data_IF_143212168232
#
_entry.id   IF_143212168232
#
_cell.length_a   1.000
_cell.length_b   1.000
_cell.length_c   1.000
_cell.angle_alpha   90.00
_cell.angle_beta   90.00
_cell.angle_gamma   90.00
#
_symmetry.space_group_name_H-M   'P 1'
#
loop_
_entity.id
_entity.type
_entity.pdbx_description
1 polymer ?
#
# COMPACT_ATOMS: atom_id res chain seq x y z
N UNK A 1 5.99 -1.77 16.87
CA UNK A 1 5.27 -2.95 16.93
C UNK A 1 5.31 -3.49 15.87
N UNK A 2 5.25 -4.72 15.40
CA UNK A 2 5.12 -5.20 13.96
C UNK A 2 3.78 -4.88 13.35
N UNK A 3 3.80 -3.92 12.64
CA UNK A 3 2.41 -3.27 11.85
C UNK A 3 1.77 -4.82 10.79
N UNK A 4 0.70 -4.82 11.53
CA UNK A 4 -0.55 -5.61 10.34
C UNK A 4 -1.70 -5.33 10.00
N UNK A 5 -2.17 -5.15 9.16
CA UNK A 5 -3.36 -5.00 8.51
C UNK A 5 -4.00 -6.30 8.37
N UNK A 6 -5.12 -5.98 9.03
CA UNK A 6 -6.28 -7.27 8.92
C UNK A 6 -7.14 -7.01 7.30
N UNK A 7 -7.81 -8.18 6.88
CA UNK A 7 -8.74 -8.23 5.83
C UNK A 7 -10.16 -7.37 6.17
N UNK A 8 -10.18 -7.64 7.09
CA UNK A 8 -11.67 -6.98 7.30
C UNK A 8 -10.95 -5.17 7.56
N UNK A 9 -10.28 -4.89 8.46
CA UNK A 9 -9.81 -3.44 8.32
C UNK A 9 -9.75 -2.61 6.59
N UNK A 10 -9.37 -3.40 5.91
CA UNK A 10 -8.84 -3.01 4.15
C UNK A 10 -10.55 -2.69 4.23
N UNK A 11 -11.43 -4.01 4.24
CA UNK A 11 -12.46 -3.62 4.13
C UNK A 11 -13.44 -2.71 4.62
N UNK A 12 -13.32 -2.20 5.85
CA UNK A 12 -13.97 -1.26 6.52
C UNK A 12 -13.53 0.20 5.76
N UNK A 13 -12.51 0.36 4.95
CA UNK A 13 -12.12 1.55 4.01
C UNK A 13 -13.75 2.08 3.74
N UNK A 14 -14.17 3.49 3.92
CA UNK A 14 -15.65 3.69 3.47
C UNK A 14 -15.50 4.56 1.94
N UNK A 15 -16.55 4.94 1.19
CA UNK A 15 -16.63 5.55 0.36
C UNK A 15 -15.86 7.34 0.63
N UNK A 16 -16.24 7.82 1.66
CA UNK A 16 -16.25 8.74 1.88
C UNK A 16 -14.50 9.36 2.29
N UNK A 17 -13.53 8.11 3.43
CA UNK A 17 -12.22 7.78 3.08
C UNK A 17 -11.52 7.80 1.27
N UNK A 18 -12.37 6.68 0.41
CA UNK A 18 -11.75 7.14 -0.66
C UNK A 18 -12.05 8.21 -1.35
N UNK A 19 -12.86 9.15 -1.09
CA UNK A 19 -13.26 10.44 -1.90
C UNK A 19 -12.29 11.33 -1.24
N UNK A 20 -12.05 11.94 -0.18
CA UNK A 20 -11.34 12.68 0.62
C UNK A 20 -9.98 11.65 1.18
N UNK A 21 -9.85 10.76 0.71
CA UNK A 21 -8.53 10.13 1.37
C UNK A 21 -8.16 10.07 2.92
N UNK A 22 -7.62 8.94 3.74
CA UNK A 22 -7.22 8.64 5.10
C UNK A 22 -6.14 8.84 4.91
N UNK A 23 -5.36 8.67 6.55
CA UNK A 23 -4.22 8.10 6.93
C UNK A 23 -4.11 7.14 7.92
N UNK A 24 -5.29 6.49 8.44
CA UNK A 24 -6.23 5.66 9.58
C UNK A 24 -5.21 4.43 9.14
N UNK A 25 -5.24 3.95 8.14
CA UNK A 25 -3.77 2.51 7.98
C UNK A 25 -2.84 2.97 7.40
N UNK A 26 -2.02 4.02 7.48
CA UNK A 26 -0.64 3.90 7.18
C UNK A 26 0.36 3.74 8.58
N UNK A 27 0.68 2.86 8.42
CA UNK A 27 1.88 2.52 9.54
C UNK A 27 2.77 4.58 9.65
N UNK A 28 3.15 4.25 11.40
CA UNK A 28 3.83 5.04 11.65
C UNK A 28 4.86 5.38 11.02
N UNK A 29 6.05 6.52 10.85
CA UNK A 29 7.02 6.36 10.42
C UNK A 29 8.08 5.50 10.83
N UNK A 30 8.50 5.45 12.00
CA UNK A 30 8.90 4.06 12.68
C UNK A 30 8.80 2.75 12.85
N UNK A 31 7.86 2.13 12.28
CA UNK A 31 7.07 1.43 12.30
C UNK A 31 7.57 0.34 10.76
N UNK A 32 7.96 1.53 10.09
CA UNK A 32 8.32 1.18 8.42
C UNK A 32 9.97 0.71 8.30
N UNK A 33 9.72 -0.37 7.76
CA UNK A 33 11.67 -0.82 7.82
C UNK A 33 12.10 -0.34 6.86
N UNK A 34 13.46 -0.26 6.84
CA UNK A 34 14.43 0.73 6.32
C UNK A 34 13.99 0.52 4.95
N UNK A 35 13.97 -0.68 4.33
CA UNK A 35 14.09 -1.47 2.96
C UNK A 35 13.07 -0.56 1.98
N UNK A 36 12.10 -0.36 2.87
CA UNK A 36 10.86 0.28 2.33
C UNK A 36 11.18 2.48 2.09
N UNK A 37 12.19 2.14 2.49
CA UNK A 37 12.32 3.82 2.83
C UNK A 37 13.97 3.83 1.09
N UNK A 38 14.49 3.00 1.54
CA UNK A 38 15.53 2.74 0.57
C UNK A 38 14.53 2.33 -1.19
N UNK A 39 13.91 1.91 -1.23
CA UNK A 39 12.77 1.32 -2.54
C UNK A 39 13.00 -0.12 -2.79
N UNK A 40 12.04 -0.84 -3.01
CA UNK A 40 11.78 -2.05 -3.38
C UNK A 40 10.43 -2.37 -4.01
N UNK A 41 9.93 -3.50 -4.44
CA UNK A 41 8.90 -3.76 -5.30
C UNK A 41 7.41 -3.76 -5.29
N UNK A 42 7.21 -3.32 -3.57
CA UNK A 42 6.30 -2.95 -3.17
C UNK A 42 6.15 -1.06 -3.32
N UNK A 43 7.17 -0.89 -2.76
CA UNK A 43 7.48 0.55 -2.87
C UNK A 43 6.84 1.10 -4.70
N UNK A 44 7.79 0.40 -5.85
CA UNK A 44 7.64 1.00 -7.28
C UNK A 44 6.20 0.78 -7.59
N UNK A 45 5.64 -0.61 -6.59
CA UNK A 45 4.27 -0.75 -7.51
C UNK A 45 3.49 0.71 -6.81
N UNK A 46 3.61 0.84 -5.56
CA UNK A 46 2.90 2.36 -5.02
C UNK A 46 2.94 3.50 -5.11
N UNK A 47 4.65 3.89 -6.02
CA UNK A 47 4.71 4.89 -6.51
C UNK A 47 4.22 4.74 -8.25
N UNK A 48 4.20 3.11 -9.00
CA UNK A 48 3.37 3.27 -10.50
C UNK A 48 1.99 4.00 -10.06
N UNK A 49 1.39 3.41 -9.40
CA UNK A 49 -0.20 3.78 -8.76
C UNK A 49 -0.46 4.87 -8.90
N UNK A 50 0.42 5.55 -7.74
CA UNK A 50 0.49 7.23 -7.63
C UNK A 50 0.51 7.58 -8.57
N UNK A 51 1.72 7.88 -9.76
CA UNK A 51 1.85 8.60 -10.71
C UNK A 51 1.43 7.91 -12.11
N UNK A 52 0.63 7.19 -11.97
CA UNK A 52 0.01 6.40 -13.09
C UNK A 52 1.13 5.77 -14.31
N UNK A 53 2.37 5.52 -13.98
CA UNK A 53 3.00 5.27 -14.90
C UNK A 53 2.67 3.48 -14.41
N UNK A 54 3.57 2.81 -15.67
CA UNK A 54 3.39 1.28 -15.86
C UNK A 54 3.92 0.75 -14.80
N UNK A 55 3.48 -0.50 -13.66
CA UNK A 55 3.31 -1.47 -12.93
C UNK A 55 4.62 -1.85 -13.17
N UNK A 56 5.30 -2.18 -12.34
CA UNK A 56 5.95 -3.28 -12.08
C UNK A 56 5.65 -4.70 -13.16
N UNK A 57 6.89 -5.33 -13.74
CA UNK A 57 6.32 -6.93 -13.84
C UNK A 57 6.87 -7.87 -12.70
N UNK A 58 5.20 -7.72 -11.94
CA UNK A 58 4.97 -9.03 -11.06
C UNK A 58 3.84 -9.76 -11.09
N UNK A 59 4.02 -10.68 -10.21
CA UNK A 59 2.79 -11.38 -9.58
C UNK A 59 2.38 -11.21 -8.37
N UNK A 60 1.01 -11.07 -8.19
CA UNK A 60 0.57 -10.20 -6.90
C UNK A 60 -0.27 -11.58 -6.75
N UNK A 61 0.19 -11.86 -5.28
CA UNK A 61 -0.09 -13.41 -4.59
C UNK A 61 -1.25 -12.24 -3.12
N UNK A 62 -2.41 -12.12 -3.04
CA UNK A 62 -3.24 -11.68 -2.20
C UNK A 62 -2.91 -12.74 -0.66
N UNK A 63 -3.31 -12.09 0.48
CA UNK A 63 -3.75 -13.25 1.00
C UNK A 63 -5.10 -13.74 1.49
N UNK A 64 -4.92 -14.63 2.14
CA UNK A 64 -6.34 -15.36 2.82
C UNK A 64 -7.29 -14.13 3.08
N UNK A 65 -8.28 -14.51 3.07
CA UNK A 65 -9.29 -13.23 3.55
C UNK A 65 -9.04 -11.52 1.96
N UNK A 66 -8.08 -11.41 1.95
CA UNK A 66 -7.90 -10.06 1.21
C UNK A 66 -8.84 -9.84 0.13
N UNK A 67 -10.42 -9.19 -0.20
CA UNK A 67 -10.59 -8.72 -1.41
C UNK A 67 -9.67 -7.86 -2.12
N UNK A 68 -9.59 -8.14 -3.53
CA UNK A 68 -8.40 -7.07 -4.54
C UNK A 68 -9.34 -5.68 -4.68
N UNK A 69 -10.57 -5.86 -4.78
CA UNK A 69 -11.64 -4.44 -4.55
C UNK A 69 -11.58 -3.81 -3.69
N UNK A 70 -11.13 -4.50 -2.25
CA UNK A 70 -11.33 -3.44 -1.25
C UNK A 70 -9.77 -3.26 -0.81
N UNK A 71 -8.75 -3.86 -1.15
CA UNK A 71 -7.42 -3.26 -1.17
C UNK A 71 -7.18 -2.37 -2.33
N UNK A 72 -7.49 -2.61 -3.77
CA UNK A 72 -7.43 -1.23 -4.57
C UNK A 72 -8.06 0.11 -3.60
N UNK A 73 -9.05 0.11 -3.59
CA UNK A 73 -9.91 0.71 -2.65
C UNK A 73 -8.67 1.56 -1.67
N UNK A 74 -8.07 1.05 -0.75
CA UNK A 74 -8.02 1.25 0.25
C UNK A 74 -6.48 1.88 -0.46
N UNK A 75 -5.50 1.77 -1.11
CA UNK A 75 -4.19 1.64 -1.59
C UNK A 75 -4.46 3.55 -2.38
N UNK A 76 -5.58 3.23 -2.94
CA UNK A 76 -6.05 4.36 -3.59
C UNK A 76 -6.36 5.94 -2.43
N UNK A 77 -7.05 5.11 -1.96
CA UNK A 77 -7.75 6.42 -0.25
C UNK A 77 -6.12 6.62 0.31
N UNK A 78 -5.36 6.44 0.48
CA UNK A 78 -4.27 6.60 0.76
C UNK A 78 -3.44 7.53 -0.05
N UNK A 79 -2.91 6.92 -1.24
CA UNK A 79 -2.70 7.74 -2.38
C UNK A 79 -2.89 8.89 -2.67
N UNK A 80 -4.12 9.19 -2.49
CA UNK A 80 -4.73 10.56 -3.03
C UNK A 80 -4.39 11.36 -1.52
N UNK A 81 -3.84 11.34 -0.56
CA UNK A 81 -3.99 11.80 0.71
C UNK A 81 -2.84 13.11 0.54
N UNK A 82 -3.36 14.10 0.80
CA UNK A 82 -2.15 15.47 0.85
C UNK A 82 -0.92 15.20 1.78
N UNK A 83 -1.81 14.60 3.19
CA UNK A 83 -0.34 13.91 4.39
C UNK A 83 -0.55 12.43 4.25
N UNK A 84 0.66 11.86 4.43
CA UNK A 84 1.93 12.83 5.00
C UNK A 84 2.60 13.04 4.05
N UNK A 85 4.20 13.42 3.82
CA UNK A 85 5.36 13.66 3.40
C UNK A 85 4.83 12.16 1.64
N UNK A 86 5.37 12.95 0.73
CA UNK A 86 5.47 11.79 -0.58
C UNK A 86 6.40 10.14 -0.41
N UNK A 87 7.30 10.80 -0.01
CA UNK A 87 8.30 10.00 0.69
C UNK A 87 8.03 8.79 1.78
N UNK A 88 7.14 9.22 3.11
CA UNK A 88 6.75 8.30 4.23
C UNK A 88 4.99 7.49 3.71
N UNK A 89 4.65 8.61 2.56
CA UNK A 89 3.27 7.72 2.28
C UNK A 89 3.39 6.58 1.12
N UNK A 90 5.09 6.67 0.05
CA UNK A 90 4.93 5.61 -1.03
C UNK A 90 5.75 4.42 -0.01
N UNK A 91 6.40 5.07 1.46
CA UNK A 91 7.01 3.53 1.77
C UNK A 91 6.16 3.24 2.91
N UNK A 92 4.74 3.77 3.18
CA UNK A 92 4.69 2.96 4.29
C UNK A 92 2.96 2.67 3.58
N UNK A 93 2.83 3.15 2.12
CA UNK A 93 1.96 2.00 1.08
C UNK A 93 2.75 1.18 0.32
N UNK A 94 3.89 1.44 0.51
CA UNK A 94 4.55 -0.58 0.13
C UNK A 94 4.36 -0.92 0.96
N UNK A 95 4.69 -0.74 2.31
CA UNK A 95 4.75 -1.82 3.35
C UNK A 95 3.19 -2.16 4.42
N UNK A 96 2.45 -1.31 3.76
CA UNK A 96 0.62 -2.00 3.84
C UNK A 96 0.36 -3.10 2.93
N UNK A 97 0.94 -2.81 1.27
CA UNK A 97 0.96 -3.88 0.68
C UNK A 97 1.78 -5.11 0.93
N UNK A 98 2.75 -5.23 1.45
CA UNK A 98 3.51 -6.24 2.04
C UNK A 98 3.12 -6.98 3.11
N UNK A 99 2.23 -6.37 3.76
CA UNK A 99 1.26 -7.02 5.22
C UNK A 99 0.04 -7.66 4.47
N UNK A 100 -0.30 -7.47 3.61
CA UNK A 100 -1.90 -8.30 2.79
C UNK A 100 -1.47 -9.14 1.32
N UNK A 101 -0.44 -8.70 0.74
CA UNK A 101 0.40 -9.54 -0.12
C UNK A 101 1.36 -10.30 -0.34
N UNK A 102 1.96 -10.97 -1.55
CA UNK A 102 3.24 -11.04 -2.07
C UNK A 102 3.16 -10.80 -3.41
N UNK A 103 4.69 -9.99 -3.59
CA UNK A 103 4.65 -9.50 -4.79
C UNK A 103 6.13 -10.25 -5.58
N UNK A 104 6.13 -11.41 -6.61
CA UNK A 104 6.97 -12.18 -6.74
C UNK A 104 7.31 -11.63 -8.44
N UNK A 105 8.90 -10.53 -8.61
CA UNK A 105 8.88 -10.05 -9.85
C UNK A 105 9.07 -11.51 -10.55
N UNK A 106 8.76 -10.64 -11.75
CA UNK A 106 8.54 -11.64 -12.97
C UNK A 106 10.06 -11.49 -13.69
N UNK A 107 10.83 -12.68 -13.98
CA UNK A 107 11.98 -12.98 -14.96
C UNK A 107 12.17 -11.91 -16.57
N UNK A 108 12.68 -10.73 -16.97
CA UNK A 108 12.79 -10.11 -17.28
C UNK A 108 13.10 -10.75 -18.93
#
# INVERSE_FOLDING_TARGET
>A
MTYKLLPQELASVTDAELAFSTTRFLPAIEDIPAEFWAGNIYTKLAESLYCGSMTPACEIELNEGVDAAALNKCIRAHLQSWAPKHEHKIAGVGYMLASVCTLTPLPA
#
